data_IF_257202510829
#
_entry.id   IF_257202510829
#
_cell.length_a   1.000
_cell.length_b   1.000
_cell.length_c   1.000
_cell.angle_alpha   90.00
_cell.angle_beta   90.00
_cell.angle_gamma   90.00
#
_symmetry.space_group_name_H-M   'P 1'
#
loop_
_entity.id
_entity.type
_entity.pdbx_description
1 polymer ?
#
# COMPACT_ATOMS: atom_id res chain seq x y z
N UNK A 1 -1.39 -10.30 -2.47
CA UNK A 1 -0.44 -9.66 -1.14
C UNK A 1 -0.56 -10.95 -0.07
N UNK A 2 0.58 -11.16 0.21
CA UNK A 2 0.25 -12.94 1.06
C UNK A 2 -0.20 -12.11 2.67
N UNK A 3 0.02 -10.98 2.68
CA UNK A 3 -0.76 -10.31 4.54
C UNK A 3 -2.10 -9.17 4.33
N UNK A 4 -1.64 -9.19 3.15
CA UNK A 4 -3.86 -7.97 3.05
C UNK A 4 -2.81 -6.77 3.66
N UNK A 5 -4.26 -6.06 3.91
CA UNK A 5 -3.97 -4.56 4.15
C UNK A 5 -4.14 -4.66 5.92
N UNK A 6 -2.59 -3.83 6.42
CA UNK A 6 -3.16 -3.78 8.03
C UNK A 6 -3.31 -2.34 7.82
N UNK A 7 -4.69 -2.10 9.06
CA UNK A 7 -4.90 -0.65 9.62
C UNK A 7 -4.89 -0.26 10.90
N UNK A 8 -4.24 0.66 11.50
CA UNK A 8 -4.03 1.11 13.08
C UNK A 8 -4.01 2.44 13.09
N UNK A 9 -4.26 3.06 14.35
CA UNK A 9 -4.19 4.16 14.06
C UNK A 9 -3.39 4.44 15.79
N UNK A 10 -2.44 5.56 15.87
CA UNK A 10 -2.34 5.98 16.97
C UNK A 10 -1.80 7.67 17.46
N UNK A 11 -1.85 7.67 18.60
CA UNK A 11 -1.64 8.82 19.33
C UNK A 11 0.06 9.72 19.82
N UNK A 12 -0.25 10.76 19.22
CA UNK A 12 1.41 11.01 19.58
C UNK A 12 1.21 12.17 20.53
N UNK A 13 2.43 12.69 20.98
CA UNK A 13 2.36 13.75 22.40
C UNK A 13 1.71 14.98 21.96
N UNK A 14 1.94 15.20 20.80
CA UNK A 14 1.39 16.72 20.56
C UNK A 14 0.99 16.48 18.54
N UNK A 15 0.25 17.54 18.25
CA UNK A 15 0.05 17.82 16.67
C UNK A 15 0.93 17.83 15.73
N UNK A 16 1.46 17.00 14.73
CA UNK A 16 1.99 17.61 14.07
C UNK A 16 3.99 16.53 13.90
N UNK A 17 3.59 15.74 15.04
CA UNK A 17 4.98 15.03 15.37
C UNK A 17 4.90 13.93 14.77
N UNK A 18 6.12 13.18 14.48
CA UNK A 18 6.60 12.19 14.15
C UNK A 18 6.76 10.68 14.84
N UNK A 19 6.02 9.67 14.74
CA UNK A 19 6.59 8.29 15.08
C UNK A 19 6.77 7.28 14.78
N UNK A 20 7.89 6.66 14.98
CA UNK A 20 8.29 5.26 14.56
C UNK A 20 7.48 4.19 14.45
N UNK A 21 7.00 3.06 14.08
CA UNK A 21 6.53 2.34 14.32
C UNK A 21 6.91 0.17 13.22
N UNK A 22 6.99 -0.49 14.26
CA UNK A 22 7.99 -1.72 13.62
C UNK A 22 6.79 -2.65 13.68
N UNK A 23 6.54 -2.71 12.34
CA UNK A 23 5.81 -4.45 12.02
C UNK A 23 6.77 -5.81 11.89
N UNK A 24 6.38 -6.92 12.15
CA UNK A 24 6.91 -7.95 11.89
C UNK A 24 6.15 -8.69 11.60
N UNK A 25 6.82 -10.06 10.30
CA UNK A 25 6.27 -10.69 9.81
C UNK A 25 6.87 -12.09 10.50
N UNK A 26 5.91 -12.88 10.07
CA UNK A 26 6.07 -14.25 10.49
C UNK A 26 7.13 -14.96 9.58
N UNK A 27 7.19 -14.60 8.03
CA UNK A 27 8.06 -14.92 7.61
C UNK A 27 8.86 -13.81 6.91
N UNK A 28 10.28 -14.10 6.39
CA UNK A 28 10.62 -12.65 5.32
C UNK A 28 10.32 -11.94 4.67
N UNK A 29 9.85 -11.09 4.28
CA UNK A 29 9.52 -10.36 3.11
C UNK A 29 10.20 -10.46 1.43
N UNK A 30 9.16 -10.74 0.94
CA UNK A 30 10.07 -11.11 -0.69
C UNK A 30 10.93 -10.28 -0.85
N UNK A 31 11.90 -10.39 -1.76
CA UNK A 31 13.27 -9.11 -2.34
C UNK A 31 12.92 -8.35 -2.92
N UNK A 32 11.86 -8.38 -3.51
CA UNK A 32 11.07 -7.46 -4.39
C UNK A 32 10.17 -6.86 -3.69
N UNK A 33 9.78 -6.94 -2.34
CA UNK A 33 8.70 -6.22 -1.66
C UNK A 33 9.02 -4.58 -1.41
N UNK A 34 7.94 -4.05 -1.62
CA UNK A 34 8.19 -2.60 -0.34
C UNK A 34 6.56 -2.20 0.02
N UNK A 35 6.81 -1.31 0.93
CA UNK A 35 5.55 -1.13 1.85
C UNK A 35 4.90 0.15 0.92
N UNK A 36 3.54 -0.57 1.49
CA UNK A 36 2.78 0.68 0.18
C UNK A 36 0.86 1.80 1.27
N UNK A 37 1.38 2.56 1.03
CA UNK A 37 0.45 3.35 1.54
C UNK A 37 -1.38 2.52 0.80
N UNK A 38 -2.66 2.88 1.10
CA UNK A 38 -3.61 2.44 0.43
C UNK A 38 -4.60 4.09 1.14
N UNK A 39 -4.91 4.54 -0.39
CA UNK A 39 -5.97 5.97 0.06
C UNK A 39 -7.34 5.36 -1.07
N UNK A 40 -8.21 5.68 -0.31
CA UNK A 40 -9.59 5.56 -1.46
C UNK A 40 -9.50 6.37 -2.39
N UNK A 41 -8.93 7.41 -2.43
CA UNK A 41 -8.87 8.71 -3.72
C UNK A 41 -8.13 8.24 -4.95
N UNK A 42 -6.53 8.20 -4.22
CA UNK A 42 -5.59 7.81 -5.35
C UNK A 42 -5.20 6.49 -5.02
N UNK A 43 -5.57 5.33 -4.69
CA UNK A 43 -5.16 3.69 -4.47
C UNK A 43 -4.10 3.86 -3.63
N UNK A 44 -3.34 2.52 -4.17
CA UNK A 44 -2.28 2.38 -3.94
C UNK A 44 -0.67 3.23 -3.70
N UNK A 45 0.19 3.96 -2.99
CA UNK A 45 1.03 4.68 -3.17
C UNK A 45 2.39 3.74 -2.96
N UNK A 46 3.47 4.15 -3.09
CA UNK A 46 4.86 3.56 -3.07
C UNK A 46 5.09 4.44 -1.55
N UNK A 47 5.89 3.95 -0.32
CA UNK A 47 5.95 4.36 0.70
C UNK A 47 7.90 4.20 1.05
N UNK A 48 8.35 3.41 0.12
CA UNK A 48 9.76 3.23 0.40
C UNK A 48 10.36 3.86 0.88
N UNK A 49 10.57 5.59 0.63
CA UNK A 49 11.39 6.71 1.29
C UNK A 49 11.11 6.42 3.19
N UNK A 50 9.88 6.28 3.34
CA UNK A 50 9.93 6.10 4.86
C UNK A 50 9.51 5.04 5.07
N UNK A 51 9.82 3.81 4.70
CA UNK A 51 9.95 2.07 5.19
C UNK A 51 11.31 1.65 5.20
N UNK A 52 12.07 1.12 6.04
CA UNK A 52 13.14 0.36 6.34
C UNK A 52 12.67 -0.93 6.88
N UNK A 53 12.81 -1.91 6.06
CA UNK A 53 13.13 -2.70 6.15
C UNK A 53 14.67 -3.52 7.02
N UNK A 54 14.29 -4.53 7.91
CA UNK A 54 15.35 -5.30 8.72
C UNK A 54 16.20 -5.80 7.60
N UNK A 55 17.44 -6.54 7.94
CA UNK A 55 18.32 -6.67 6.96
C UNK A 55 17.73 -8.43 6.89
N UNK A 56 17.18 -9.55 7.71
CA UNK A 56 16.42 -10.35 7.19
C UNK A 56 14.98 -9.96 7.13
N UNK A 57 14.54 -9.18 6.40
CA UNK A 57 13.41 -8.66 6.01
C UNK A 57 12.20 -9.57 6.67
N UNK A 58 12.26 -9.18 8.24
CA UNK A 58 11.06 -10.38 9.17
C UNK A 58 10.44 -9.07 10.01
N UNK A 59 10.92 -7.79 9.46
CA UNK A 59 10.54 -6.63 9.85
C UNK A 59 10.62 -5.22 9.29
N UNK A 60 9.58 -4.28 8.82
CA UNK A 60 10.07 -2.60 8.76
C UNK A 60 9.72 -2.29 9.89
N UNK A 61 10.21 -1.22 9.57
CA UNK A 61 10.28 0.19 10.56
C UNK A 61 9.52 1.58 9.50
N UNK A 62 8.30 1.81 9.97
CA UNK A 62 7.93 3.00 9.37
C UNK A 62 7.80 4.34 10.22
N UNK A 63 8.49 5.46 9.28
CA UNK A 63 8.26 6.95 9.93
C UNK A 63 6.85 7.44 9.25
N UNK A 64 6.28 8.09 10.35
CA UNK A 64 4.93 8.67 10.56
C UNK A 64 4.87 10.01 10.83
N UNK A 65 3.77 10.62 10.21
CA UNK A 65 3.93 12.23 10.89
C UNK A 65 2.32 12.45 10.53
N UNK A 66 1.78 12.83 11.98
CA UNK A 66 0.50 13.66 12.11
C UNK A 66 -0.16 14.68 11.63
N UNK A 67 -0.80 14.97 10.55
CA UNK A 67 -1.08 15.59 9.62
C UNK A 67 -0.04 15.72 8.72
N UNK A 68 0.98 14.58 8.02
CA UNK A 68 1.39 14.58 6.95
C UNK A 68 2.12 13.19 6.34
N UNK A 69 3.36 13.18 6.14
CA UNK A 69 3.59 11.75 5.15
C UNK A 69 2.96 10.38 6.28
N UNK A 70 2.30 9.69 5.37
CA UNK A 70 1.82 8.30 6.18
C UNK A 70 0.93 8.52 7.07
N UNK A 71 0.29 9.86 7.30
CA UNK A 71 -1.27 10.01 7.95
C UNK A 71 -2.67 10.21 6.77
N UNK A 72 -3.15 9.27 6.83
CA UNK A 72 -4.13 8.76 5.54
C UNK A 72 -5.43 10.10 5.84
N UNK A 73 -5.67 10.75 6.50
CA UNK A 73 -6.27 11.77 6.89
C UNK A 73 -5.70 13.17 6.85
N UNK A 74 -4.29 13.27 6.51
CA UNK A 74 -3.58 14.51 6.03
C UNK A 74 -3.92 15.63 7.13
N UNK A 75 -4.50 15.62 8.31
CA UNK A 75 -4.51 16.34 9.60
C UNK A 75 -3.50 16.23 10.87
N UNK A 76 -3.78 17.26 11.19
CA UNK A 76 -2.81 17.50 12.55
C UNK A 76 -3.31 17.36 13.74
N UNK A 77 -4.05 16.54 14.53
CA UNK A 77 -4.39 16.51 15.19
C UNK A 77 -3.98 15.57 16.46
N UNK A 78 -2.91 14.97 16.59
CA UNK A 78 -2.36 13.97 17.62
C UNK A 78 -2.59 12.93 16.84
N UNK A 79 -3.72 12.42 16.23
CA UNK A 79 -4.00 10.99 15.62
C UNK A 79 -3.37 10.47 14.55
N UNK A 80 -2.72 9.51 14.15
CA UNK A 80 -2.02 8.72 12.61
C UNK A 80 -3.15 8.17 12.47
N UNK A 81 -3.87 8.01 11.31
CA UNK A 81 -4.77 6.66 10.53
C UNK A 81 -3.81 6.38 9.78
N UNK A 82 -3.68 5.03 9.49
CA UNK A 82 -2.55 4.60 9.00
C UNK A 82 -3.21 2.92 8.03
N UNK A 83 -3.98 3.16 7.15
CA UNK A 83 -3.79 1.52 5.81
C UNK A 83 -2.72 1.81 5.29
N UNK A 84 -2.11 0.53 5.59
CA UNK A 84 -0.67 0.34 4.61
C UNK A 84 -0.72 -1.23 4.86
N UNK A 85 0.79 -1.55 3.61
CA UNK A 85 0.84 -3.10 3.64
C UNK A 85 2.07 -3.52 2.95
N UNK A 86 2.29 -4.41 2.80
CA UNK A 86 3.31 -5.40 1.99
C UNK A 86 2.63 -5.37 0.28
N UNK A 87 3.24 -4.74 -0.43
CA UNK A 87 3.08 -4.81 -1.69
C UNK A 87 4.53 -5.80 -2.32
N UNK A 88 4.34 -6.04 -3.36
CA UNK A 88 5.04 -6.82 -4.53
C UNK A 88 5.07 -5.94 -5.64
N UNK A 89 6.29 -5.59 -6.03
CA UNK A 89 6.17 -5.56 -7.33
C UNK A 89 5.83 -6.35 -8.50
N UNK A 90 4.83 -6.54 -9.02
CA UNK A 90 4.09 -7.40 -10.25
C UNK A 90 5.31 -6.89 -11.26
N UNK A 91 6.08 -8.11 -11.65
CA UNK A 91 7.26 -7.48 -12.76
C UNK A 91 5.74 -7.82 -13.85
N UNK A 92 5.68 -6.41 -14.32
CA UNK A 92 5.43 -6.28 -15.87
C UNK A 92 6.33 -6.60 -16.24
N UNK A 93 6.11 -8.02 -16.55
CA UNK A 93 6.48 -8.78 -18.12
C UNK A 93 6.16 -8.01 -19.02
N UNK A 94 7.07 -7.39 -19.64
CA UNK A 94 6.94 -7.34 -21.06
C UNK A 94 7.26 -8.55 -21.88
N UNK A 95 5.82 -8.68 -21.92
CA UNK A 95 5.33 -10.31 -22.73
C UNK A 95 5.04 -9.71 -23.94
N UNK A 96 6.02 -9.27 -24.63
CA UNK A 96 5.48 -9.10 -26.19
C UNK A 96 5.22 -10.31 -26.61
N UNK A 97 4.27 -11.15 -26.08
CA UNK A 97 3.52 -12.15 -26.98
C UNK A 97 2.02 -12.03 -27.41
N UNK A 98 2.06 -11.26 -28.72
CA UNK A 98 0.80 -11.46 -28.99
C UNK A 98 0.49 -12.38 -29.20
N UNK A 99 -1.62 -12.52 -29.15
CA UNK A 99 -2.44 -13.44 -29.76
C UNK A 99 -3.77 -13.62 -28.32
N UNK A 100 -4.92 -13.27 -28.87
CA UNK A 100 -5.79 -13.54 -28.85
C UNK A 100 -6.80 -13.66 -27.82
N UNK A 101 -8.11 -12.67 -27.30
CA UNK A 101 -9.13 -13.10 -27.01
C UNK A 101 -9.72 -12.45 -25.43
N UNK A 102 -9.76 -11.30 -25.91
CA UNK A 102 -10.73 -9.97 -25.43
C UNK A 102 -11.89 -10.50 -25.13
N UNK A 103 -12.36 -10.95 -23.69
CA UNK A 103 -13.90 -11.03 -23.28
C UNK A 103 -14.38 -9.38 -23.55
N UNK A 104 -14.92 -9.42 -24.86
CA UNK A 104 -15.97 -8.24 -24.94
C UNK A 104 -17.23 -8.44 -24.56
N UNK A 105 -17.82 -7.86 -23.59
CA UNK A 105 -19.31 -7.83 -23.42
C UNK A 105 -20.15 -7.10 -24.34
N UNK A 106 -19.92 -7.72 -25.15
CA UNK A 106 -20.82 -7.17 -26.64
C UNK A 106 -22.68 -6.77 -25.76
N UNK A 107 -22.78 -5.59 -25.83
CA UNK A 107 -24.43 -5.78 -25.60
C UNK A 107 -25.19 -5.90 -26.59
N UNK A 108 -26.10 -6.93 -26.58
CA UNK A 108 -27.45 -7.25 -27.63
C UNK A 108 -28.25 -6.58 -27.85
N UNK A 109 -28.49 -5.42 -28.89
CA UNK A 109 -29.69 -4.79 -28.47
C UNK A 109 -30.38 -5.62 -29.99
N UNK A 110 -31.48 -6.21 -29.61
CA UNK A 110 -32.52 -6.59 -30.37
C UNK A 110 -33.35 -5.62 -31.02
N UNK A 111 -33.60 -5.44 -32.06
CA UNK A 111 -35.14 -4.63 -32.58
C UNK A 111 -35.73 -5.11 -33.85
N UNK A 112 -36.88 -5.86 -33.88
CA UNK A 112 -36.93 -6.28 -34.95
C UNK A 112 -37.78 -5.71 -36.27
N UNK A 113 -38.37 -5.54 -36.81
CA UNK A 113 -39.15 -5.81 -38.21
C UNK A 113 -39.55 -6.43 -38.52
#
# INVERSE_FOLDING_TARGET
>A
MPWGLISFRLTVASPGNTAEVTIYFPDAAASNASWHKYDSINGWQDYANHATFSPDRRSVTLELQDGGHGDADGTAHGVIIDPSGLGSASSSESESNGGGGGCFIATAAHRPL
#
